data_IF_203705977368
#
_entry.id   IF_203705977368
#
_cell.length_a   1.000
_cell.length_b   1.000
_cell.length_c   1.000
_cell.angle_alpha   90.00
_cell.angle_beta   90.00
_cell.angle_gamma   90.00
#
_symmetry.space_group_name_H-M   'P 1'
#
loop_
_entity.id
_entity.type
_entity.pdbx_description
1 polymer ?
#
# COMPACT_ATOMS: atom_id res chain seq x y z
N UNK A 1 6.62 -5.64 -80.81
CA UNK A 1 7.20 -4.41 -80.12
C UNK A 1 6.96 -3.84 -78.44
N UNK A 2 7.62 -4.84 -77.37
CA UNK A 2 7.39 -4.63 -76.25
C UNK A 2 8.55 -4.08 -75.58
N UNK A 3 7.78 -2.84 -75.16
CA UNK A 3 8.56 -1.78 -73.82
C UNK A 3 7.41 -0.42 -74.38
N UNK A 4 6.68 -0.57 -73.25
CA UNK A 4 6.53 0.16 -71.78
C UNK A 4 5.86 0.52 -70.91
N UNK A 5 4.91 -0.87 -70.83
CA UNK A 5 4.16 -1.09 -69.39
C UNK A 5 4.85 -1.42 -67.80
N UNK A 6 6.27 -1.52 -68.36
CA UNK A 6 6.85 -1.41 -66.80
C UNK A 6 7.40 -0.17 -66.02
N UNK A 7 7.18 0.59 -66.53
CA UNK A 7 7.63 1.91 -66.33
C UNK A 7 6.43 3.04 -65.40
N UNK A 8 5.21 2.69 -66.02
CA UNK A 8 4.21 3.34 -64.81
C UNK A 8 4.17 2.61 -63.44
N UNK A 9 4.03 1.42 -63.16
CA UNK A 9 4.03 0.86 -61.94
C UNK A 9 5.11 0.93 -61.30
N UNK A 10 6.45 1.51 -61.05
CA UNK A 10 7.50 1.76 -60.51
C UNK A 10 7.01 3.26 -60.00
N UNK A 11 6.58 4.40 -60.11
CA UNK A 11 6.34 5.37 -60.02
C UNK A 11 5.25 6.02 -58.77
N UNK A 12 4.34 4.85 -58.98
CA UNK A 12 3.47 5.09 -57.93
C UNK A 12 3.14 4.42 -56.62
N UNK A 13 4.61 3.18 -56.19
CA UNK A 13 4.92 2.60 -55.16
C UNK A 13 5.72 3.57 -54.29
N UNK A 14 6.78 4.77 -55.22
CA UNK A 14 7.30 5.84 -53.95
C UNK A 14 6.81 6.62 -53.74
N UNK A 15 5.34 7.06 -53.82
CA UNK A 15 4.80 8.22 -53.01
C UNK A 15 4.04 7.52 -51.63
N UNK A 16 4.08 6.46 -51.29
CA UNK A 16 3.36 5.57 -50.04
C UNK A 16 4.42 5.62 -48.84
N UNK A 17 6.03 5.99 -49.24
CA UNK A 17 6.92 5.65 -47.69
C UNK A 17 7.18 6.98 -47.36
N UNK A 18 7.52 8.01 -48.03
CA UNK A 18 7.56 9.10 -47.73
C UNK A 18 5.92 10.33 -47.40
N UNK A 19 5.98 9.59 -46.26
CA UNK A 19 4.86 10.97 -45.54
C UNK A 19 4.79 10.25 -44.11
N UNK A 20 4.96 9.17 -43.61
CA UNK A 20 4.89 8.57 -42.63
C UNK A 20 6.15 8.69 -41.39
N UNK A 21 6.76 10.13 -41.56
CA UNK A 21 7.97 10.77 -40.67
C UNK A 21 7.69 11.86 -40.58
N UNK A 22 6.70 12.90 -40.63
CA UNK A 22 6.79 14.00 -40.29
C UNK A 22 5.78 14.05 -39.23
N UNK A 23 5.90 14.20 -37.77
CA UNK A 23 4.95 14.48 -36.60
C UNK A 23 4.57 13.52 -35.69
N UNK A 24 5.70 13.15 -35.21
CA UNK A 24 5.56 12.70 -33.46
C UNK A 24 7.09 12.70 -32.70
N UNK A 25 7.31 14.26 -32.96
CA UNK A 25 8.01 14.89 -31.83
C UNK A 25 6.94 15.56 -31.07
N UNK A 26 6.90 14.58 -30.09
CA UNK A 26 5.91 14.62 -28.96
C UNK A 26 7.67 14.91 -28.23
N UNK A 27 7.69 16.53 -28.16
CA UNK A 27 9.20 16.92 -27.13
C UNK A 27 8.43 15.61 -25.72
N UNK A 28 8.98 14.59 -25.43
CA UNK A 28 9.24 14.06 -24.12
C UNK A 28 9.85 14.98 -23.35
N UNK A 29 8.95 15.90 -22.54
CA UNK A 29 9.44 16.72 -21.29
C UNK A 29 9.61 15.52 -20.21
N UNK A 30 10.64 15.05 -20.34
CA UNK A 30 11.15 14.04 -18.98
C UNK A 30 11.04 14.84 -17.73
N UNK A 31 10.27 14.78 -16.79
CA UNK A 31 9.93 15.80 -15.57
C UNK A 31 11.20 15.50 -15.06
N UNK A 32 11.98 17.07 -15.03
CA UNK A 32 13.41 17.00 -14.69
C UNK A 32 13.09 16.96 -12.87
N UNK A 33 13.86 15.85 -12.55
CA UNK A 33 13.60 15.31 -11.27
C UNK A 33 13.52 16.30 -10.08
N UNK A 34 12.59 16.63 -9.62
CA UNK A 34 11.84 17.60 -8.47
C UNK A 34 12.26 16.07 -6.93
N UNK A 35 13.14 15.26 -7.23
CA UNK A 35 13.10 14.34 -6.62
C UNK A 35 13.68 14.55 -5.12
N UNK A 36 14.66 15.81 -4.51
CA UNK A 36 14.79 15.84 -3.57
C UNK A 36 13.42 16.85 -2.67
N UNK A 37 12.56 17.53 -3.56
CA UNK A 37 11.48 18.24 -3.01
C UNK A 37 10.19 17.18 -2.38
N UNK A 38 9.88 16.34 -3.52
CA UNK A 38 9.17 15.23 -3.54
C UNK A 38 9.43 14.20 -2.28
N UNK A 39 10.43 13.80 -2.30
CA UNK A 39 10.73 12.80 -1.16
C UNK A 39 10.91 13.46 -0.08
N UNK A 40 10.90 14.56 0.96
CA UNK A 40 10.80 15.23 2.12
C UNK A 40 9.22 15.32 2.32
N UNK A 41 8.55 15.85 1.41
CA UNK A 41 6.81 15.98 1.64
C UNK A 41 6.36 13.79 1.73
N UNK A 42 7.18 13.22 1.52
CA UNK A 42 6.58 11.88 1.34
C UNK A 42 6.50 11.45 2.50
N UNK A 43 8.21 11.59 3.43
CA UNK A 43 8.47 11.17 4.48
C UNK A 43 7.67 11.89 5.72
N UNK A 44 7.59 13.24 5.59
CA UNK A 44 6.90 14.00 6.55
C UNK A 44 5.56 13.41 6.60
N UNK A 45 4.59 12.81 5.43
CA UNK A 45 3.67 12.39 5.57
C UNK A 45 3.30 10.61 6.07
N UNK A 46 3.98 10.22 5.78
CA UNK A 46 4.31 8.95 6.66
C UNK A 46 4.43 9.06 7.69
N UNK A 47 5.53 10.00 8.46
CA UNK A 47 5.25 10.20 10.11
C UNK A 47 4.30 10.76 10.85
N UNK A 48 4.21 11.46 10.16
CA UNK A 48 2.47 11.85 10.72
C UNK A 48 1.56 10.88 11.21
N UNK A 49 1.45 9.73 10.03
CA UNK A 49 0.52 8.83 10.27
C UNK A 49 1.26 7.80 11.38
N UNK A 50 2.25 7.74 11.31
CA UNK A 50 3.23 7.09 12.54
C UNK A 50 2.67 7.10 14.13
N UNK A 51 2.69 8.90 13.83
CA UNK A 51 2.77 9.72 15.18
C UNK A 51 1.23 9.05 15.70
N UNK A 52 0.06 9.28 14.48
CA UNK A 52 -1.12 8.69 14.69
C UNK A 52 -1.75 7.87 15.74
N UNK A 53 -0.73 6.55 15.15
CA UNK A 53 -0.81 5.18 15.50
C UNK A 53 -0.16 4.75 16.87
N UNK A 54 0.97 5.77 17.07
CA UNK A 54 1.35 5.93 18.66
C UNK A 54 0.34 5.69 20.19
N UNK A 55 -0.66 6.52 20.00
CA UNK A 55 -1.68 6.27 20.92
C UNK A 55 -2.52 4.84 21.00
N UNK A 56 -2.78 4.37 19.75
CA UNK A 56 -3.54 3.09 19.26
C UNK A 56 -2.72 1.85 20.09
N UNK A 57 -1.37 2.23 19.80
CA UNK A 57 -0.27 0.84 20.16
C UNK A 57 0.06 1.08 21.75
N UNK A 58 -0.25 2.26 22.39
CA UNK A 58 -0.28 2.35 24.10
C UNK A 58 -1.72 1.81 24.31
N UNK A 59 -2.72 1.37 23.82
CA UNK A 59 -3.55 0.36 24.06
C UNK A 59 -3.26 -1.16 24.09
N UNK A 60 -2.37 -1.57 23.55
CA UNK A 60 -2.82 -2.66 23.22
C UNK A 60 -2.42 -3.30 24.33
N UNK A 61 -1.89 -2.56 25.69
CA UNK A 61 -1.91 -3.48 27.39
C UNK A 61 -3.26 -3.81 27.56
N UNK A 62 -4.38 -2.68 27.22
CA UNK A 62 -5.68 -2.94 27.33
C UNK A 62 -6.16 -3.71 27.16
N UNK A 63 -5.98 -4.26 26.16
CA UNK A 63 -6.48 -5.34 25.10
C UNK A 63 -5.63 -6.84 25.70
N UNK A 64 -4.49 -6.53 25.59
CA UNK A 64 -3.97 -7.68 26.55
C UNK A 64 -4.58 -8.44 27.79
N UNK A 65 -5.03 -7.30 28.30
CA UNK A 65 -5.83 -7.85 30.14
C UNK A 65 -7.29 -8.65 29.64
N UNK A 66 -7.78 -7.67 28.79
CA UNK A 66 -9.25 -8.51 28.07
C UNK A 66 -8.92 -10.12 27.75
N UNK A 67 -7.54 -10.33 26.66
CA UNK A 67 -7.64 -11.10 26.02
C UNK A 67 -7.00 -12.21 27.13
N UNK A 68 -6.36 -12.06 28.48
CA UNK A 68 -5.85 -12.75 29.93
C UNK A 68 -6.94 -13.26 30.64
N UNK A 69 -7.79 -12.26 30.66
CA UNK A 69 -9.19 -12.54 31.59
C UNK A 69 -10.29 -13.07 30.84
N UNK A 70 -9.79 -13.57 29.43
CA UNK A 70 -11.46 -14.07 28.92
C UNK A 70 -12.14 -13.27 28.62
N UNK A 71 -12.62 -12.19 28.51
CA UNK A 71 -13.58 -11.05 28.60
C UNK A 71 -13.89 -11.13 26.68
N UNK A 72 -14.03 -11.95 26.21
CA UNK A 72 -14.65 -12.15 24.54
C UNK A 72 -15.35 -11.16 23.90
N UNK A 73 -15.95 -10.49 24.96
CA UNK A 73 -16.56 -9.25 24.50
C UNK A 73 -16.40 -8.14 24.50
N UNK A 74 -15.49 -7.83 25.41
CA UNK A 74 -14.31 -6.34 25.30
C UNK A 74 -13.31 -6.61 24.26
N UNK A 75 -12.61 -8.24 24.46
CA UNK A 75 -12.06 -8.12 23.16
C UNK A 75 -12.43 -7.72 21.88
N UNK A 76 -13.89 -8.34 21.58
CA UNK A 76 -14.09 -7.67 20.16
C UNK A 76 -14.95 -6.51 20.07
N UNK A 77 -15.06 -5.71 21.08
CA UNK A 77 -15.44 -4.28 21.69
C UNK A 77 -14.59 -3.75 21.47
N UNK A 78 -13.37 -4.02 21.45
CA UNK A 78 -11.72 -3.34 22.10
C UNK A 78 -11.72 -2.74 20.28
N UNK A 79 -11.71 -3.83 19.72
CA UNK A 79 -10.67 -4.08 18.18
C UNK A 79 -11.72 -3.26 17.00
N UNK A 80 -12.89 -2.95 17.43
CA UNK A 80 -14.22 -2.72 16.47
C UNK A 80 -14.45 -1.10 16.88
N UNK A 81 -14.39 -0.61 18.40
CA UNK A 81 -14.12 0.58 18.55
C UNK A 81 -13.05 1.07 19.36
N UNK A 82 -11.95 1.38 20.45
CA UNK A 82 -10.96 1.44 20.50
C UNK A 82 -10.09 2.03 19.52
N UNK A 83 -9.79 0.66 18.78
CA UNK A 83 -8.34 0.67 17.81
C UNK A 83 -9.56 0.94 16.15
N UNK A 84 -10.20 1.28 16.19
CA UNK A 84 -10.99 1.48 15.12
C UNK A 84 -10.53 2.43 13.93
N UNK A 85 -9.68 3.37 14.53
CA UNK A 85 -8.69 4.51 13.67
C UNK A 85 -7.46 3.47 13.35
N UNK A 86 -6.91 2.53 13.82
CA UNK A 86 -6.20 1.45 13.20
C UNK A 86 -5.95 1.54 11.57
N UNK A 87 -7.19 0.78 11.24
CA UNK A 87 -7.90 0.66 9.92
C UNK A 87 -7.06 2.09 8.82
N UNK A 88 -7.97 3.13 8.92
CA UNK A 88 -7.73 4.15 7.94
C UNK A 88 -6.24 4.83 8.37
N UNK A 89 -5.82 5.42 9.55
CA UNK A 89 -4.75 5.31 9.74
C UNK A 89 -3.62 5.06 9.22
N UNK A 90 -3.44 3.18 9.45
CA UNK A 90 -2.18 2.27 8.52
C UNK A 90 -2.32 2.48 6.99
N UNK A 91 -3.93 2.60 6.47
CA UNK A 91 -3.70 2.71 4.83
C UNK A 91 -2.94 3.53 4.66
N UNK A 92 -3.28 5.20 5.24
CA UNK A 92 -2.69 6.54 4.76
C UNK A 92 -1.41 6.65 4.97
N UNK A 93 -0.43 5.64 5.61
CA UNK A 93 0.38 5.60 6.56
C UNK A 93 1.05 4.87 4.57
N UNK A 94 0.53 3.38 4.69
CA UNK A 94 1.14 2.67 3.33
C UNK A 94 0.90 3.62 2.01
N UNK A 95 0.18 4.21 2.10
CA UNK A 95 -0.74 5.49 0.51
C UNK A 95 0.55 6.11 0.30
N UNK A 96 1.41 6.58 1.95
CA UNK A 96 2.34 7.73 1.90
C UNK A 96 3.64 7.03 2.03
N UNK A 97 3.84 6.12 1.74
CA UNK A 97 5.35 5.19 1.16
C UNK A 97 6.04 5.94 0.49
N UNK A 98 7.69 5.92 0.67
CA UNK A 98 8.37 5.86 -0.92
C UNK A 98 8.14 4.66 -1.61
N UNK A 99 8.06 4.81 -3.19
CA UNK A 99 7.13 4.08 -4.02
C UNK A 99 8.04 2.42 -3.82
N UNK A 100 9.29 2.65 -3.62
CA UNK A 100 10.26 1.39 -3.62
C UNK A 100 9.50 0.72 -2.19
N UNK A 101 9.01 1.28 -1.23
CA UNK A 101 8.77 0.53 -0.29
C UNK A 101 7.00 0.22 0.06
N UNK A 102 6.27 1.30 -0.88
CA UNK A 102 5.38 0.87 -0.53
C UNK A 102 4.35 -0.02 -0.54
N UNK A 103 4.56 -1.07 -1.73
CA UNK A 103 4.09 -2.56 -1.62
C UNK A 103 4.82 -3.49 -0.96
N UNK A 104 5.84 -3.35 0.13
CA UNK A 104 6.17 -4.16 1.28
C UNK A 104 5.57 -4.02 2.85
N UNK A 105 5.19 -2.54 2.40
CA UNK A 105 4.82 -1.59 3.56
C UNK A 105 3.33 -2.19 3.32
N UNK A 106 2.42 -1.96 2.41
CA UNK A 106 1.10 -2.44 2.28
C UNK A 106 0.85 -3.85 2.75
N UNK A 107 2.16 -4.83 2.30
CA UNK A 107 1.80 -6.16 2.93
C UNK A 107 2.03 -6.28 4.34
N UNK A 108 3.28 -5.26 5.33
CA UNK A 108 2.98 -5.37 6.80
C UNK A 108 1.55 -4.67 7.57
N UNK A 109 0.99 -3.87 6.88
CA UNK A 109 -0.43 -3.54 7.57
C UNK A 109 -1.19 -4.36 6.96
N UNK A 110 -1.71 -4.82 5.69
CA UNK A 110 -2.46 -6.11 6.07
C UNK A 110 -2.13 -7.32 6.53
N UNK A 111 -0.80 -7.76 7.27
CA UNK A 111 -0.68 -8.52 8.01
C UNK A 111 -1.36 -8.25 9.30
N UNK A 112 -0.83 -7.32 9.84
CA UNK A 112 -1.47 -6.37 11.09
C UNK A 112 -2.74 -6.72 11.18
N UNK A 113 -3.70 -6.38 10.05
CA UNK A 113 -5.07 -6.30 9.85
C UNK A 113 -5.91 -8.07 9.66
N UNK A 114 -4.94 -8.73 8.99
CA UNK A 114 -4.91 -9.69 9.60
C UNK A 114 -5.19 -10.88 10.69
N UNK A 115 -4.34 -11.01 11.58
CA UNK A 115 -4.21 -10.74 12.81
C UNK A 115 -5.05 -10.59 13.83
N UNK A 116 -5.56 -8.82 13.40
CA UNK A 116 -6.58 -8.25 14.28
C UNK A 116 -8.22 -9.17 14.05
N UNK A 117 -8.36 -9.59 12.77
CA UNK A 117 -9.58 -10.16 12.36
C UNK A 117 -9.53 -11.61 12.85
N UNK A 118 -8.22 -12.42 12.77
CA UNK A 118 -8.30 -13.37 13.47
C UNK A 118 -8.05 -13.84 15.19
N UNK A 119 -7.86 -12.65 15.70
CA UNK A 119 -8.27 -11.95 16.85
C UNK A 119 -9.76 -12.06 17.14
N UNK A 120 -10.51 -11.52 16.71
CA UNK A 120 -11.96 -11.06 16.17
C UNK A 120 -12.54 -12.95 16.47
N UNK A 121 -12.33 -13.28 15.66
CA UNK A 121 -12.86 -14.37 14.85
C UNK A 121 -12.59 -15.50 16.25
N UNK A 122 -11.31 -15.47 17.05
CA UNK A 122 -10.84 -16.37 17.92
C UNK A 122 -11.25 -16.33 19.21
N UNK A 123 -11.78 -14.78 19.33
CA UNK A 123 -12.67 -14.07 20.97
C UNK A 123 -14.09 -14.75 20.75
N UNK A 124 -14.79 -14.31 19.04
CA UNK A 124 -16.09 -14.82 18.99
C UNK A 124 -16.16 -16.73 19.32
N UNK A 125 -14.79 -17.20 18.86
CA UNK A 125 -15.21 -18.42 19.37
C UNK A 125 -14.76 -19.45 20.60
N UNK A 126 -14.15 -17.88 21.28
CA UNK A 126 -13.70 -18.22 22.81
C UNK A 126 -12.56 -19.39 22.68
N UNK A 127 -11.83 -19.16 21.55
CA UNK A 127 -10.45 -19.84 21.69
C UNK A 127 -9.15 -19.20 22.28
N UNK A 128 -9.49 -19.58 23.73
CA UNK A 128 -8.00 -18.75 24.24
C UNK A 128 -6.50 -18.77 23.63
N UNK A 129 -6.10 -20.06 23.59
CA UNK A 129 -4.90 -20.53 22.84
C UNK A 129 -4.85 -19.72 21.85
N UNK A 130 -6.11 -19.52 21.00
CA UNK A 130 -5.53 -18.83 19.59
C UNK A 130 -5.83 -17.01 19.94
N UNK A 131 -6.60 -16.86 20.64
CA UNK A 131 -7.00 -15.34 20.97
C UNK A 131 -5.28 -14.89 21.52
N UNK A 132 -4.57 -15.54 22.21
CA UNK A 132 -3.16 -15.54 23.15
C UNK A 132 -2.23 -15.02 21.96
N UNK A 133 -2.32 -16.22 20.92
CA UNK A 133 -1.01 -16.20 20.19
C UNK A 133 -1.44 -15.32 18.93
N UNK A 134 -2.40 -14.65 18.62
CA UNK A 134 -3.00 -13.62 17.53
C UNK A 134 -2.70 -12.37 18.07
N UNK A 135 -3.34 -12.14 19.54
CA UNK A 135 -2.70 -11.03 20.38
C UNK A 135 -1.23 -10.70 19.94
N UNK A 136 -0.42 -11.57 20.29
CA UNK A 136 1.20 -11.78 20.33
C UNK A 136 1.37 -11.25 18.71
N UNK A 137 0.91 -11.86 17.85
CA UNK A 137 0.74 -11.66 16.74
C UNK A 137 0.52 -10.07 15.90
N UNK A 138 -0.29 -9.93 16.91
CA UNK A 138 -1.12 -8.41 16.53
C UNK A 138 0.30 -7.38 16.79
N UNK A 139 0.44 -7.34 18.31
CA UNK A 139 1.93 -6.63 18.81
C UNK A 139 2.72 -6.29 18.07
N UNK A 140 3.94 -7.72 17.27
CA UNK A 140 4.64 -7.75 16.74
C UNK A 140 4.51 -7.22 15.22
N UNK A 141 3.23 -7.27 14.52
CA UNK A 141 2.73 -6.46 13.39
C UNK A 141 2.39 -5.48 13.80
N UNK A 142 2.16 -4.54 14.55
CA UNK A 142 2.13 -3.24 14.74
C UNK A 142 3.45 -2.47 15.12
N UNK A 143 4.50 -2.82 16.12
CA UNK A 143 5.62 -2.61 15.90
C UNK A 143 6.46 -2.73 14.60
N UNK A 144 5.86 -3.42 13.77
CA UNK A 144 6.70 -3.69 11.63
C UNK A 144 6.18 -2.37 11.28
N UNK A 145 4.90 -2.34 11.51
CA UNK A 145 4.20 -1.09 11.00
C UNK A 145 4.53 0.40 11.55
N UNK A 146 5.19 0.07 12.67
CA UNK A 146 5.54 1.40 12.92
C UNK A 146 7.25 1.95 12.50
N UNK A 147 7.62 1.06 12.22
CA UNK A 147 9.15 0.97 11.57
C UNK A 147 8.87 1.08 10.27
N UNK A 148 8.05 1.23 9.62
CA UNK A 148 7.88 1.73 8.43
C UNK A 148 7.94 3.01 7.67
N UNK A 149 7.96 4.34 8.44
CA UNK A 149 8.28 5.73 8.43
C UNK A 149 9.31 5.94 8.84
#
# INVERSE_FOLDING_TARGET
MILNFKRFCKSLLAVAFATALVLTSFSTIAPTALAGSNTGIVIAQASKYTEGLQPLYGRLSELEGYVSEGDWNNVRTFIRGPLGELGPLSRRLGDSLPAATQKSGRRTIKLLADHLNKLDAAAAKRNSTTAAKEYDAVVSAFDAVLGLS
#
